data_IF_425129559780
#
_entry.id   IF_425129559780
#
_cell.length_a   1.000
_cell.length_b   1.000
_cell.length_c   1.000
_cell.angle_alpha   90.00
_cell.angle_beta   90.00
_cell.angle_gamma   90.00
#
_symmetry.space_group_name_H-M   'P 1'
#
loop_
_entity.id
_entity.type
_entity.pdbx_description
1 polymer ?
#
# COMPACT_ATOMS: atom_id res chain seq x y z
N UNK A 1 20.74 -26.43 -33.57
CA UNK A 1 19.81 -27.90 -32.49
C UNK A 1 20.80 -27.02 -31.10
N UNK A 2 22.13 -26.96 -31.32
CA UNK A 2 22.60 -26.15 -30.17
C UNK A 2 22.67 -24.67 -29.99
N UNK A 3 22.23 -24.02 -31.04
CA UNK A 3 22.43 -22.65 -30.92
C UNK A 3 20.23 -21.77 -30.39
N UNK A 4 19.88 -22.97 -30.82
CA UNK A 4 18.64 -22.79 -29.95
C UNK A 4 18.07 -23.12 -28.80
N UNK A 5 19.03 -24.20 -28.14
CA UNK A 5 18.84 -24.86 -26.72
C UNK A 5 19.46 -23.56 -26.16
N UNK A 6 20.56 -22.67 -26.67
CA UNK A 6 21.79 -22.21 -26.07
C UNK A 6 20.70 -20.44 -25.60
N UNK A 7 19.75 -20.20 -26.37
CA UNK A 7 18.77 -19.40 -26.65
C UNK A 7 17.64 -19.58 -25.46
N UNK A 8 17.32 -20.48 -25.94
CA UNK A 8 16.36 -20.78 -24.42
C UNK A 8 16.46 -20.69 -22.98
N UNK A 9 18.01 -20.88 -23.03
CA UNK A 9 18.51 -21.04 -21.78
C UNK A 9 18.53 -19.45 -21.61
N UNK A 10 19.37 -18.76 -22.12
CA UNK A 10 19.75 -17.34 -22.12
C UNK A 10 18.51 -16.43 -21.56
N UNK A 11 17.29 -17.20 -22.32
CA UNK A 11 15.93 -16.29 -21.83
C UNK A 11 14.95 -16.73 -21.07
N UNK A 12 15.88 -17.83 -20.13
CA UNK A 12 15.34 -18.31 -18.79
C UNK A 12 15.85 -17.69 -18.00
N UNK A 13 17.45 -17.48 -18.02
CA UNK A 13 18.59 -16.54 -17.18
C UNK A 13 17.73 -15.11 -16.96
N UNK A 14 17.43 -14.65 -18.24
CA UNK A 14 16.91 -13.12 -18.59
C UNK A 14 15.91 -13.19 -17.39
N UNK A 15 14.41 -14.16 -17.90
CA UNK A 15 13.33 -14.06 -17.27
C UNK A 15 13.24 -14.27 -15.73
N UNK A 16 14.78 -14.81 -14.97
CA UNK A 16 14.52 -15.34 -13.61
C UNK A 16 15.49 -13.64 -13.03
N UNK A 17 16.07 -12.86 -13.65
CA UNK A 17 16.72 -11.46 -13.17
C UNK A 17 15.68 -10.35 -13.33
N UNK A 18 14.42 -10.81 -14.74
CA UNK A 18 13.40 -9.71 -14.20
C UNK A 18 12.52 -9.96 -12.94
N UNK A 19 12.31 -11.54 -12.51
CA UNK A 19 11.27 -11.87 -11.56
C UNK A 19 12.21 -11.10 -10.56
N UNK A 20 13.57 -11.29 -10.06
CA UNK A 20 14.17 -10.63 -8.84
C UNK A 20 14.20 -8.69 -8.75
N UNK A 21 14.03 -8.43 -9.96
CA UNK A 21 14.01 -7.16 -10.01
C UNK A 21 11.77 -6.55 -9.48
N UNK A 22 11.67 -7.66 -10.36
CA UNK A 22 10.13 -7.38 -9.67
C UNK A 22 9.63 -7.74 -8.32
N UNK A 23 10.15 -8.50 -7.75
CA UNK A 23 10.16 -8.74 -6.45
C UNK A 23 10.68 -7.23 -5.34
N UNK A 24 12.04 -7.06 -6.10
CA UNK A 24 12.37 -5.56 -5.29
C UNK A 24 11.23 -4.51 -5.73
N UNK A 25 10.82 -4.43 -6.64
CA UNK A 25 9.80 -3.15 -6.91
C UNK A 25 8.36 -3.50 -6.10
N UNK A 26 8.01 -4.78 -5.75
CA UNK A 26 7.03 -5.21 -5.12
C UNK A 26 7.15 -4.59 -3.59
N UNK A 27 8.27 -5.12 -2.98
CA UNK A 27 8.79 -4.67 -1.94
C UNK A 27 8.73 -3.41 -1.46
N UNK A 28 9.27 -2.69 -2.64
CA UNK A 28 9.25 -0.72 -2.61
C UNK A 28 7.70 -0.31 -2.70
N UNK A 29 6.92 -1.14 -3.18
CA UNK A 29 5.76 -0.72 -3.74
C UNK A 29 4.89 -0.90 -2.09
N UNK A 30 5.00 -1.80 -1.87
CA UNK A 30 4.80 -2.52 -0.10
C UNK A 30 5.39 -1.60 0.94
N UNK A 31 6.42 -0.54 0.67
CA UNK A 31 7.16 0.65 1.72
C UNK A 31 5.96 1.64 1.19
N UNK A 32 6.10 2.01 -0.03
CA UNK A 32 5.35 3.22 -0.30
C UNK A 32 3.74 3.08 0.46
N UNK A 33 3.08 1.48 0.12
CA UNK A 33 2.19 1.98 0.67
C UNK A 33 1.72 1.82 2.08
N UNK A 34 2.86 1.37 2.99
CA UNK A 34 2.74 1.48 4.26
C UNK A 34 3.11 2.81 4.71
N UNK A 35 4.05 4.11 3.84
CA UNK A 35 4.52 5.17 4.32
C UNK A 35 2.82 5.72 3.94
N UNK A 36 2.32 6.03 2.59
CA UNK A 36 1.65 6.58 3.14
C UNK A 36 -0.28 6.61 3.73
N UNK A 37 0.18 5.22 4.24
CA UNK A 37 -1.16 4.43 5.21
C UNK A 37 -0.71 5.48 6.79
N UNK A 38 0.90 5.50 7.14
CA UNK A 38 1.01 6.34 7.97
C UNK A 38 0.62 7.82 8.20
N UNK A 39 1.36 8.20 6.62
CA UNK A 39 0.66 9.28 6.40
C UNK A 39 -0.58 9.81 6.48
N UNK A 40 -1.96 9.47 5.78
CA UNK A 40 -2.88 9.13 6.45
C UNK A 40 -3.45 9.49 7.47
N UNK A 41 -3.11 8.33 8.68
CA UNK A 41 -2.47 8.39 10.13
C UNK A 41 -2.61 9.96 11.02
N UNK A 42 -1.65 10.50 10.21
CA UNK A 42 -1.06 11.75 10.90
C UNK A 42 -1.93 12.67 10.39
N UNK A 43 -2.26 12.94 9.35
CA UNK A 43 -3.52 13.88 8.62
C UNK A 43 -4.68 13.91 9.29
N UNK A 44 -5.38 12.30 9.44
CA UNK A 44 -5.98 12.40 10.69
C UNK A 44 -6.39 12.72 11.92
N UNK A 45 -5.16 12.28 12.33
CA UNK A 45 -4.92 12.97 14.07
C UNK A 45 -4.64 14.71 14.13
N UNK A 46 -3.97 15.20 13.14
CA UNK A 46 -4.26 16.94 12.61
C UNK A 46 -5.57 17.40 12.79
N UNK A 47 -6.27 16.85 12.04
CA UNK A 47 -7.82 16.64 12.14
C UNK A 47 -8.79 16.87 13.05
N UNK A 48 -8.35 15.54 14.19
CA UNK A 48 -9.10 15.88 14.96
C UNK A 48 -8.95 16.81 15.90
N UNK A 49 -7.17 17.31 16.14
CA UNK A 49 -6.44 18.09 16.86
C UNK A 49 -6.98 19.69 16.09
N UNK A 50 -7.57 20.24 15.15
CA UNK A 50 -8.34 21.38 14.91
C UNK A 50 -9.46 21.26 14.72
N UNK A 51 -10.17 20.27 14.88
CA UNK A 51 -11.85 19.93 15.56
C UNK A 51 -11.74 20.35 17.25
N UNK A 52 -10.70 19.47 18.03
CA UNK A 52 -10.85 20.32 19.10
C UNK A 52 -10.44 21.86 19.31
N UNK A 53 -9.45 22.33 18.73
CA UNK A 53 -9.28 23.80 18.65
C UNK A 53 -10.13 24.68 18.54
N UNK A 54 -10.97 24.07 17.31
CA UNK A 54 -12.45 24.53 16.53
C UNK A 54 -13.52 25.19 17.82
N UNK A 55 -13.79 23.30 18.94
CA UNK A 55 -14.62 23.41 19.75
C UNK A 55 -14.11 24.40 21.04
N UNK A 56 -12.84 24.42 21.33
CA UNK A 56 -11.85 25.56 21.90
C UNK A 56 -12.33 26.73 22.22
N UNK A 57 -12.45 27.20 20.53
CA UNK A 57 -12.50 28.63 20.32
C UNK A 57 -14.00 28.78 19.94
N UNK A 58 -14.84 27.66 20.01
CA UNK A 58 -16.35 28.00 20.43
C UNK A 58 -17.06 28.26 21.81
N UNK A 59 -16.05 27.58 22.30
CA UNK A 59 -16.64 27.94 24.00
C UNK A 59 -15.67 28.98 24.83
N UNK A 60 -15.21 29.61 24.12
CA UNK A 60 -14.26 31.06 24.63
C UNK A 60 -15.23 32.18 23.90
N UNK A 61 -15.38 31.92 22.69
CA UNK A 61 -16.68 32.78 22.15
C UNK A 61 -17.97 33.08 22.79
N UNK A 62 -18.49 31.36 23.38
CA UNK A 62 -19.83 31.93 24.00
C UNK A 62 -19.58 32.19 25.74
N UNK A 63 -18.55 32.19 25.82
CA UNK A 63 -17.42 32.43 27.26
C UNK A 63 -18.02 34.35 27.22
N UNK A 64 -17.08 34.75 26.19
CA UNK A 64 -16.90 36.46 25.68
C UNK A 64 -18.63 36.64 25.71
N UNK A 65 -19.27 36.01 24.81
CA UNK A 65 -20.40 36.80 25.18
C UNK A 65 -21.24 36.65 26.51
N UNK A 66 -20.83 35.80 27.13
CA UNK A 66 -21.41 36.10 28.52
C UNK A 66 -21.01 36.54 29.41
N UNK A 67 -19.67 37.06 29.41
CA UNK A 67 -19.28 38.34 29.55
C UNK A 67 -19.78 39.49 29.49
N UNK A 68 -19.71 40.00 28.23
CA UNK A 68 -20.26 40.90 27.68
C UNK A 68 -22.06 41.03 27.70
N UNK A 69 -22.34 40.28 28.11
CA UNK A 69 -23.78 40.34 28.59
C UNK A 69 -23.99 40.81 30.09
N UNK A 70 -23.19 40.05 30.82
CA UNK A 70 -23.06 40.44 32.44
C UNK A 70 -22.26 42.16 32.01
N UNK A 71 -21.24 42.89 31.66
CA UNK A 71 -21.07 43.83 31.70
C UNK A 71 -22.33 45.26 31.12
N UNK A 72 -22.90 44.70 30.09
CA UNK A 72 -24.40 45.26 29.47
C UNK A 72 -25.31 45.23 30.72
N UNK A 73 -25.22 44.80 30.96
CA UNK A 73 -26.84 44.23 32.48
C UNK A 73 -26.16 45.32 33.87
N UNK A 74 -24.52 45.02 34.56
CA UNK A 74 -23.99 45.49 34.90
C UNK A 74 -24.40 47.08 34.35
N UNK A 75 -23.59 47.58 33.49
CA UNK A 75 -24.46 49.05 33.14
C UNK A 75 -25.60 49.71 33.30
N UNK A 76 -26.54 48.55 32.65
CA UNK A 76 -28.00 49.23 32.36
C UNK A 76 -28.57 48.38 34.32
N UNK A 77 -27.70 48.59 35.16
CA UNK A 77 -28.10 48.32 36.49
C UNK A 77 -27.90 50.04 37.34
N UNK A 78 -27.20 50.55 36.37
CA UNK A 78 -26.70 51.68 37.03
C UNK A 78 -27.77 53.34 37.34
N UNK A 79 -28.03 53.55 38.12
CA UNK A 79 -29.13 54.14 38.59
C UNK A 79 -28.58 55.83 38.59
N UNK A 80 -29.63 56.78 39.01
CA UNK A 80 -29.42 58.04 38.75
C UNK A 80 -28.64 58.67 39.92
N UNK A 81 -28.66 57.53 40.77
CA UNK A 81 -27.86 58.10 42.10
C UNK A 81 -25.76 57.72 41.96
N UNK A 82 -25.73 56.87 40.86
CA UNK A 82 -24.27 56.31 40.14
C UNK A 82 -23.57 57.36 40.00
N UNK A 83 -22.10 57.53 40.55
CA UNK A 83 -21.11 58.34 40.11
C UNK A 83 -20.36 58.79 38.85
N UNK A 84 -19.75 59.73 38.22
CA UNK A 84 -19.28 59.48 36.69
C UNK A 84 -18.13 58.74 36.57
N UNK A 85 -17.61 58.24 38.17
CA UNK A 85 -17.14 57.07 37.92
C UNK A 85 -17.32 55.70 37.65
N UNK A 86 -18.43 55.28 38.54
CA UNK A 86 -18.82 54.21 37.88
C UNK A 86 -19.55 54.02 36.62
N UNK A 87 -20.13 54.69 36.25
CA UNK A 87 -20.33 55.08 34.67
C UNK A 87 -19.35 54.73 33.79
N UNK A 88 -17.90 55.46 34.09
CA UNK A 88 -16.85 55.75 33.26
C UNK A 88 -16.50 53.47 33.77
N UNK A 89 -16.37 52.83 34.70
CA UNK A 89 -15.75 51.92 34.73
C UNK A 89 -16.79 50.71 34.01
N UNK A 90 -17.88 50.96 34.44
CA UNK A 90 -19.16 49.76 33.49
C UNK A 90 -18.68 50.31 31.86
N UNK A 91 -18.50 51.29 31.65
CA UNK A 91 -18.32 51.59 29.88
C UNK A 91 -16.87 50.47 29.30
N UNK A 92 -16.14 50.86 30.29
CA UNK A 92 -14.51 50.24 30.41
C UNK A 92 -14.87 48.54 29.57
N UNK A 93 -15.72 48.53 31.07
CA UNK A 93 -16.07 46.87 30.91
C UNK A 93 -16.90 46.53 30.09
N UNK A 94 -17.69 46.94 29.56
CA UNK A 94 -18.56 46.47 28.18
C UNK A 94 -17.68 46.80 26.54
N UNK A 95 -16.59 48.12 26.71
CA UNK A 95 -15.43 47.95 25.80
C UNK A 95 -14.63 47.00 25.63
N UNK A 96 -14.10 46.53 26.97
CA UNK A 96 -13.30 45.28 26.88
C UNK A 96 -14.36 43.99 25.96
N UNK A 97 -14.97 43.77 27.07
CA UNK A 97 -15.80 42.69 26.90
C UNK A 97 -16.18 42.68 25.37
N UNK A 98 -16.70 43.78 24.72
CA UNK A 98 -16.94 43.54 23.04
C UNK A 98 -15.68 43.38 22.57
N UNK A 99 -14.42 43.81 22.77
CA UNK A 99 -13.00 43.80 22.53
C UNK A 99 -12.88 41.94 22.43
N UNK A 100 -13.19 41.25 23.58
CA UNK A 100 -12.70 40.09 23.83
C UNK A 100 -13.64 39.44 22.76
N UNK A 101 -15.25 39.48 22.42
CA UNK A 101 -16.29 38.62 21.59
C UNK A 101 -15.31 38.71 20.41
N UNK A 102 -15.00 40.48 19.97
CA UNK A 102 -14.40 40.08 18.82
C UNK A 102 -13.28 39.26 18.12
N UNK A 103 -12.13 39.63 19.56
CA UNK A 103 -10.92 38.44 19.32
C UNK A 103 -11.36 37.02 19.16
N UNK A 104 -12.53 36.41 19.94
CA UNK A 104 -13.02 35.22 19.89
C UNK A 104 -13.17 34.66 18.57
N UNK A 105 -14.27 35.30 18.17
CA UNK A 105 -14.79 35.35 16.89
C UNK A 105 -13.70 35.26 15.09
N UNK A 106 -12.58 36.16 15.89
CA UNK A 106 -11.32 35.77 14.79
C UNK A 106 -11.07 34.19 15.32
N UNK A 107 -10.71 33.93 16.19
CA UNK A 107 -10.08 32.58 16.78
C UNK A 107 -10.66 31.74 15.69
N UNK A 108 -12.42 31.60 15.86
CA UNK A 108 -13.08 30.98 15.84
C UNK A 108 -12.99 30.44 13.92
N UNK A 109 -13.05 31.63 13.01
CA UNK A 109 -12.67 31.86 11.76
C UNK A 109 -11.26 31.16 11.19
N UNK A 110 -9.87 31.23 12.47
CA UNK A 110 -9.40 31.00 12.43
C UNK A 110 -9.18 29.17 12.70
N UNK A 111 -9.75 28.99 13.35
CA UNK A 111 -10.05 27.58 13.74
C UNK A 111 -10.74 26.99 12.83
N UNK A 112 -11.88 27.34 11.78
CA UNK A 112 -12.61 26.95 10.81
C UNK A 112 -11.48 26.72 9.66
N UNK A 113 -10.95 27.61 9.14
CA UNK A 113 -9.62 27.48 8.21
C UNK A 113 -8.85 25.91 8.39
N UNK A 114 -8.46 26.08 9.67
CA UNK A 114 -7.39 25.35 9.85
C UNK A 114 -8.02 23.73 9.75
N UNK A 115 -9.37 23.40 10.54
CA UNK A 115 -9.96 22.38 10.04
C UNK A 115 -10.67 22.13 8.46
N UNK A 116 -10.57 23.12 7.98
CA UNK A 116 -10.62 23.06 6.07
C UNK A 116 -9.47 22.64 5.46
N UNK A 117 -8.04 23.21 5.86
CA UNK A 117 -7.07 22.79 5.35
C UNK A 117 -6.49 21.17 6.33
N UNK A 118 -6.87 20.49 7.27
CA UNK A 118 -6.82 19.24 7.67
C UNK A 118 -7.64 18.64 6.96
N UNK A 119 -9.17 18.43 6.40
CA UNK A 119 -9.84 17.67 5.76
C UNK A 119 -9.57 17.63 4.04
N UNK A 120 -8.78 19.06 3.87
CA UNK A 120 -7.77 18.49 2.89
C UNK A 120 -6.94 18.01 2.04
N UNK A 121 -5.95 18.05 3.45
CA UNK A 121 -4.89 16.90 3.76
C UNK A 121 -5.26 15.75 3.88
N UNK A 122 -5.97 15.21 4.48
CA UNK A 122 -7.13 13.78 4.68
C UNK A 122 -7.32 13.33 3.57
N UNK A 123 -8.08 14.62 2.57
CA UNK A 123 -8.00 13.80 0.81
C UNK A 123 -7.34 13.55 0.61
N UNK A 124 -6.17 14.42 0.67
CA UNK A 124 -4.64 14.58 -0.65
C UNK A 124 -4.10 12.76 0.36
N UNK A 125 -3.92 12.49 1.05
CA UNK A 125 -3.62 11.46 1.91
C UNK A 125 -4.52 10.37 1.38
N UNK A 126 -5.67 10.27 0.99
CA UNK A 126 -6.60 9.41 0.83
C UNK A 126 -6.21 8.97 -0.48
N UNK A 127 -5.77 9.85 -1.01
CA UNK A 127 -5.44 9.39 -2.64
C UNK A 127 -4.19 9.09 -3.03
N UNK A 128 -3.29 9.03 -2.23
CA UNK A 128 -2.03 9.16 -2.22
C UNK A 128 -2.02 7.45 -1.88
N UNK A 129 -3.00 7.13 -0.85
CA UNK A 129 -2.95 5.53 -0.26
C UNK A 129 -3.81 4.64 -1.64
N UNK A 130 -4.82 5.17 -2.22
CA UNK A 130 -5.35 4.78 -3.17
C UNK A 130 -4.13 4.48 -4.23
N UNK A 131 -3.75 5.28 -4.57
CA UNK A 131 -2.78 5.34 -5.73
C UNK A 131 -1.14 4.19 -5.72
N UNK A 132 -0.97 4.18 -4.19
CA UNK A 132 0.30 2.67 -3.52
C UNK A 132 -0.94 1.94 -3.62
N UNK A 133 -1.66 1.93 -3.23
CA UNK A 133 -2.39 0.38 -3.33
C UNK A 133 -2.56 0.12 -4.98
N UNK A 134 -2.85 0.61 -5.50
CA UNK A 134 -2.70 0.09 -7.13
C UNK A 134 -1.69 -0.40 -7.67
N UNK A 135 -0.49 0.21 -7.26
CA UNK A 135 0.84 0.48 -7.62
C UNK A 135 1.26 -1.09 -7.02
N UNK A 136 1.25 -1.26 -6.06
CA UNK A 136 1.43 -2.04 -5.35
C UNK A 136 0.48 -4.34 -5.76
N UNK A 137 -0.19 -3.63 -6.06
CA UNK A 137 -1.15 -4.46 -6.61
C UNK A 137 -0.60 -4.85 -8.33
N UNK A 138 -0.39 -3.96 -8.99
CA UNK A 138 0.36 -4.01 -10.62
C UNK A 138 1.60 -4.86 -10.31
N UNK A 139 2.45 -4.48 -9.50
CA UNK A 139 3.82 -4.97 -9.42
C UNK A 139 3.64 -6.41 -9.01
N UNK A 140 2.85 -6.73 -8.19
CA UNK A 140 2.30 -7.91 -7.50
C UNK A 140 1.75 -8.90 -8.83
N UNK A 141 1.09 -8.51 -9.78
CA UNK A 141 0.04 -9.16 -10.78
C UNK A 141 1.52 -9.24 -11.85
N UNK A 142 2.33 -8.19 -11.99
CA UNK A 142 3.15 -8.47 -13.42
C UNK A 142 4.57 -9.60 -12.25
N UNK A 143 4.76 -9.82 -11.32
CA UNK A 143 5.75 -10.78 -10.11
C UNK A 143 5.14 -11.91 -10.57
N UNK A 144 3.41 -12.14 -10.64
CA UNK A 144 3.36 -13.81 -10.65
C UNK A 144 2.46 -14.13 -12.10
N UNK A 145 2.77 -12.65 -13.05
CA UNK A 145 2.67 -13.35 -14.60
C UNK A 145 4.50 -13.50 -15.19
N UNK A 146 5.05 -13.00 -14.47
CA UNK A 146 6.57 -13.70 -14.56
C UNK A 146 6.88 -15.09 -14.16
N UNK A 147 6.92 -15.04 -12.94
CA UNK A 147 6.94 -16.54 -12.10
C UNK A 147 6.40 -17.50 -13.00
N UNK A 148 4.92 -16.93 -13.22
CA UNK A 148 3.91 -18.62 -15.00
C UNK A 148 5.01 -18.45 -15.73
N UNK A 149 5.31 -17.67 -16.45
CA UNK A 149 6.37 -17.68 -17.85
C UNK A 149 7.49 -18.55 -17.46
N UNK A 150 8.54 -18.22 -16.38
CA UNK A 150 9.47 -19.12 -15.84
C UNK A 150 9.04 -20.18 -15.60
N UNK A 151 7.93 -20.60 -15.13
CA UNK A 151 7.22 -22.32 -14.73
C UNK A 151 6.91 -22.91 -15.80
N UNK A 152 6.38 -22.13 -16.86
CA UNK A 152 5.94 -22.91 -18.72
C UNK A 152 7.17 -22.77 -18.91
N UNK A 153 8.67 -22.12 -18.92
CA UNK A 153 9.42 -22.54 -19.79
C UNK A 153 10.57 -23.50 -19.28
N UNK A 154 10.20 -23.58 -18.05
CA UNK A 154 11.24 -24.72 -17.13
C UNK A 154 10.91 -25.75 -17.75
N UNK A 155 9.26 -25.90 -17.83
CA UNK A 155 8.16 -27.73 -18.54
C UNK A 155 9.09 -27.38 -19.36
N UNK A 156 8.94 -26.88 -20.43
CA UNK A 156 8.89 -26.73 -21.99
C UNK A 156 10.34 -27.36 -22.15
N UNK A 157 11.37 -26.49 -21.47
CA UNK A 157 12.74 -26.74 -21.52
C UNK A 157 13.25 -28.75 -21.11
N UNK A 158 12.59 -29.10 -20.54
CA UNK A 158 12.15 -30.58 -19.16
C UNK A 158 11.94 -31.72 -20.73
N UNK A 159 10.74 -31.15 -21.18
CA UNK A 159 10.04 -31.56 -22.39
C UNK A 159 11.45 -31.72 -23.39
N UNK A 160 11.89 -30.53 -23.72
CA UNK A 160 12.89 -31.24 -25.02
C UNK A 160 13.75 -31.89 -24.62
N UNK A 161 14.60 -31.76 -23.34
CA UNK A 161 15.94 -32.62 -22.87
C UNK A 161 15.05 -34.02 -22.96
N UNK A 162 14.44 -34.43 -22.51
CA UNK A 162 13.38 -36.01 -22.60
C UNK A 162 13.25 -36.28 -24.01
N UNK A 163 12.63 -35.47 -24.63
CA UNK A 163 12.72 -35.80 -26.07
C UNK A 163 13.88 -35.57 -27.26
N UNK A 164 15.05 -35.27 -26.85
CA UNK A 164 16.35 -35.31 -27.55
C UNK A 164 17.42 -36.43 -26.46
N UNK A 165 17.08 -36.43 -25.55
CA UNK A 165 17.28 -38.05 -24.59
C UNK A 165 17.31 -39.04 -25.19
N UNK A 166 15.29 -39.21 -25.49
CA UNK A 166 14.91 -40.66 -26.00
C UNK A 166 15.65 -40.73 -27.50
N UNK A 167 15.45 -39.66 -28.41
CA UNK A 167 15.66 -39.49 -29.63
C UNK A 167 17.60 -40.20 -29.85
N UNK A 168 18.37 -39.60 -29.14
CA UNK A 168 20.00 -40.45 -28.56
C UNK A 168 19.87 -41.64 -28.15
N UNK A 169 18.91 -42.43 -27.46
CA UNK A 169 18.72 -43.31 -26.86
C UNK A 169 17.51 -44.32 -27.85
N UNK A 170 18.06 -44.04 -29.03
CA UNK A 170 17.16 -44.87 -30.28
C UNK A 170 17.32 -46.27 -30.16
N UNK A 171 16.40 -46.82 -30.37
CA UNK A 171 16.42 -48.75 -30.77
C UNK A 171 17.73 -48.95 -31.59
N UNK A 172 18.14 -47.94 -32.44
CA UNK A 172 19.20 -48.22 -33.23
C UNK A 172 20.59 -47.87 -32.78
N UNK A 173 20.81 -46.90 -32.14
CA UNK A 173 22.00 -46.77 -30.85
C UNK A 173 22.03 -47.56 -29.43
N UNK A 174 20.97 -48.12 -29.51
CA UNK A 174 21.07 -49.38 -27.86
C UNK A 174 21.28 -50.76 -29.46
N UNK A 175 20.78 -50.78 -30.74
CA UNK A 175 21.09 -52.02 -31.15
C UNK A 175 22.55 -51.58 -31.67
N UNK A 176 23.26 -50.80 -32.10
CA UNK A 176 24.35 -50.71 -31.67
C UNK A 176 25.44 -51.42 -30.87
N UNK A 177 24.63 -50.55 -29.86
CA UNK A 177 25.60 -51.18 -28.44
C UNK A 177 25.43 -52.44 -27.94
N UNK A 178 24.42 -52.48 -28.17
CA UNK A 178 24.50 -54.44 -28.03
C UNK A 178 24.95 -54.88 -28.68
N UNK A 179 25.32 -55.12 -30.21
CA UNK A 179 26.33 -55.72 -31.07
C UNK A 179 27.63 -55.37 -30.83
N UNK A 180 27.88 -54.29 -30.22
CA UNK A 180 29.49 -54.15 -29.98
C UNK A 180 29.78 -54.59 -28.43
N UNK A 181 28.43 -55.13 -27.65
CA UNK A 181 28.62 -55.47 -26.09
C UNK A 181 28.64 -57.27 -26.49
N UNK A 182 28.36 -57.49 -27.91
CA UNK A 182 28.06 -58.85 -27.54
C UNK A 182 26.66 -59.30 -27.04
N UNK A 183 25.98 -59.01 -26.84
CA UNK A 183 24.65 -58.91 -26.12
C UNK A 183 24.15 -59.58 -27.20
N UNK A 184 23.63 -60.99 -27.75
CA UNK A 184 22.33 -61.21 -28.93
C UNK A 184 21.39 -61.53 -28.48
N UNK A 185 21.44 -61.67 -26.61
CA UNK A 185 19.65 -61.89 -26.17
C UNK A 185 18.74 -61.04 -26.95
N UNK A 186 17.53 -61.83 -27.39
CA UNK A 186 16.21 -60.74 -27.45
C UNK A 186 16.23 -60.50 -25.69
N UNK A 187 15.94 -59.80 -25.41
CA UNK A 187 15.07 -58.89 -23.89
C UNK A 187 14.11 -59.84 -23.74
N UNK A 188 13.35 -60.11 -24.72
CA UNK A 188 11.57 -60.14 -24.94
C UNK A 188 11.93 -62.14 -24.86
N UNK A 189 12.81 -63.08 -25.04
CA UNK A 189 13.50 -64.32 -24.81
C UNK A 189 13.09 -64.68 -23.22
N UNK A 190 14.21 -63.65 -22.65
CA UNK A 190 14.45 -63.45 -21.12
C UNK A 190 13.56 -63.39 -20.24
N UNK A 191 12.81 -62.36 -20.97
CA UNK A 191 11.21 -62.19 -20.34
C UNK A 191 10.26 -62.97 -20.30
N UNK A 192 10.18 -63.82 -21.60
CA UNK A 192 9.16 -65.03 -21.73
C UNK A 192 9.39 -66.06 -20.71
N UNK A 193 11.26 -66.43 -20.54
CA UNK A 193 11.05 -67.39 -19.58
C UNK A 193 11.16 -66.92 -18.20
N UNK A 194 10.58 -66.07 -17.69
CA UNK A 194 10.74 -65.39 -16.36
C UNK A 194 9.25 -65.69 -16.20
N UNK A 195 8.52 -65.26 -17.29
CA UNK A 195 7.36 -64.74 -17.27
C UNK A 195 6.45 -66.45 -17.00
N UNK A 196 6.91 -67.52 -18.20
CA UNK A 196 6.32 -68.68 -18.12
C UNK A 196 6.78 -69.76 -16.99
N UNK A 197 7.45 -69.53 -16.11
CA UNK A 197 8.52 -70.18 -15.39
C UNK A 197 7.35 -69.75 -14.18
N UNK A 198 6.20 -69.32 -13.58
CA UNK A 198 5.71 -69.08 -12.62
C UNK A 198 3.77 -69.44 -12.54
N UNK A 199 3.72 -70.23 -13.60
CA UNK A 199 2.10 -71.17 -13.74
C UNK A 199 2.69 -72.66 -13.78
N UNK A 200 2.61 -73.58 -12.87
CA UNK A 200 2.32 -74.83 -12.57
C UNK A 200 0.97 -75.12 -12.63
#
# INVERSE_FOLDING_TARGET
MIAAYEATVQAGIDLAADIDALAEAVAQAEQALSQAQDDLTASQESLASAQDDLTAAQDNLAQAETDLQSAVDAQNALDETATEQEVADAQTAVDDAQAAVTSAETAVSEAETAVAEAETSVAEAEVSVAEAETTAGQASDDLAEAESMLGGQAQSEVTALAEAANKSLSPEVVAEVNSLLGITSSVEDEVADLTAGSGT
#
